data_IF_298153567759
#
_entry.id   IF_298153567759
#
_cell.length_a   1.000
_cell.length_b   1.000
_cell.length_c   1.000
_cell.angle_alpha   90.00
_cell.angle_beta   90.00
_cell.angle_gamma   90.00
#
_symmetry.space_group_name_H-M   'P 1'
#
loop_
_entity.id
_entity.type
_entity.pdbx_description
1 polymer ?
#
# COMPACT_ATOMS: atom_id res chain seq x y z
N UNK A 1 -44.10 2.63 12.97
CA UNK A 1 -44.03 1.38 12.98
C UNK A 1 -44.36 0.82 11.70
N UNK A 2 -43.33 0.54 10.47
CA UNK A 2 -43.31 -0.15 9.34
C UNK A 2 -42.11 -0.95 9.50
N UNK A 3 -42.64 -2.38 9.52
CA UNK A 3 -41.65 -3.89 9.62
C UNK A 3 -41.40 -4.35 8.35
N UNK A 4 -40.08 -3.63 8.63
CA UNK A 4 -39.31 -4.13 7.16
C UNK A 4 -39.04 -5.42 6.52
N UNK A 5 -39.54 -6.23 5.73
CA UNK A 5 -39.33 -7.51 5.85
C UNK A 5 -38.20 -8.12 4.74
N UNK A 6 -37.66 -9.87 5.11
CA UNK A 6 -36.67 -9.95 4.48
C UNK A 6 -36.43 -10.08 2.90
N UNK A 7 -37.67 -9.62 2.51
CA UNK A 7 -37.22 -9.50 0.96
C UNK A 7 -36.81 -8.33 0.49
N UNK A 8 -36.13 -7.16 1.15
CA UNK A 8 -35.60 -5.72 0.96
C UNK A 8 -34.44 -6.18 0.92
N UNK A 9 -34.12 -7.51 1.51
CA UNK A 9 -32.22 -7.74 1.34
C UNK A 9 -32.31 -8.23 -0.23
N UNK A 10 -32.98 -8.51 -1.08
CA UNK A 10 -32.86 -8.80 -2.37
C UNK A 10 -33.07 -7.93 -3.71
N UNK A 11 -33.33 -6.82 -3.06
CA UNK A 11 -33.23 -5.41 -3.85
C UNK A 11 -32.40 -4.55 -4.48
N UNK A 12 -31.22 -4.52 -3.35
CA UNK A 12 -29.88 -4.30 -3.36
C UNK A 12 -28.67 -4.37 -4.13
N UNK A 13 -29.12 -5.23 -4.98
CA UNK A 13 -27.88 -5.71 -5.95
C UNK A 13 -27.94 -4.88 -7.08
N UNK A 14 -26.46 -4.37 -7.10
CA UNK A 14 -26.36 -3.64 -8.62
C UNK A 14 -25.99 -2.50 -8.75
N UNK A 15 -25.76 -1.57 -7.67
CA UNK A 15 -24.78 -0.35 -8.06
C UNK A 15 -23.51 -0.72 -7.96
N UNK A 16 -22.84 -1.09 -9.07
CA UNK A 16 -21.32 -1.73 -9.11
C UNK A 16 -20.56 -0.17 -8.81
N UNK A 17 -20.30 -0.38 -7.25
CA UNK A 17 -19.15 1.10 -7.15
C UNK A 17 -18.00 0.81 -7.75
N UNK A 18 -17.73 2.12 -8.00
CA UNK A 18 -16.94 2.08 -9.27
C UNK A 18 -15.44 3.09 -8.35
N UNK A 19 -14.13 2.75 -9.04
CA UNK A 19 -13.56 3.25 -8.13
C UNK A 19 -13.11 5.07 -7.95
N UNK A 20 -13.64 5.53 -8.91
CA UNK A 20 -13.98 6.83 -8.45
C UNK A 20 -15.08 7.42 -7.17
N UNK A 21 -16.10 6.33 -7.49
CA UNK A 21 -16.84 6.20 -6.00
C UNK A 21 -16.31 6.62 -4.86
N UNK A 22 -15.48 5.22 -4.89
CA UNK A 22 -14.14 5.48 -3.37
C UNK A 22 -13.23 6.33 -3.16
N UNK A 23 -12.96 7.03 -4.54
CA UNK A 23 -12.24 8.36 -4.81
C UNK A 23 -12.93 9.36 -3.84
N UNK A 24 -13.76 9.43 -4.53
CA UNK A 24 -15.10 10.51 -4.03
C UNK A 24 -15.09 10.98 -2.59
N UNK A 25 -15.47 9.73 -2.09
CA UNK A 25 -16.10 9.44 -0.49
C UNK A 25 -15.00 9.55 0.03
N UNK A 26 -13.62 9.25 -0.22
CA UNK A 26 -12.53 9.37 0.58
C UNK A 26 -12.22 10.56 0.28
N UNK A 27 -11.96 11.80 -0.97
CA UNK A 27 -12.15 13.09 -0.50
C UNK A 27 -12.57 14.03 0.26
N UNK A 28 -13.53 13.83 0.77
CA UNK A 28 -15.18 14.08 0.99
C UNK A 28 -14.58 14.00 2.74
N UNK A 29 -14.15 12.49 2.85
CA UNK A 29 -14.02 12.13 4.67
C UNK A 29 -12.83 12.71 5.29
N UNK A 30 -11.64 12.95 3.71
CA UNK A 30 -10.25 13.77 4.22
C UNK A 30 -10.37 14.65 4.77
N UNK A 31 -11.03 15.80 3.94
CA UNK A 31 -11.50 17.00 3.78
C UNK A 31 -12.26 17.41 5.26
N UNK A 32 -13.27 16.60 6.04
CA UNK A 32 -13.80 16.95 7.12
C UNK A 32 -13.00 16.12 8.14
N UNK A 33 -12.30 15.17 8.13
CA UNK A 33 -11.82 14.36 9.17
C UNK A 33 -11.19 15.26 10.80
N UNK A 34 -11.42 14.89 11.50
CA UNK A 34 -11.60 15.59 12.64
C UNK A 34 -9.79 14.71 12.75
N UNK A 35 -9.52 13.91 12.80
CA UNK A 35 -7.92 12.92 12.74
C UNK A 35 -6.41 14.13 12.85
N UNK A 36 -6.95 15.15 11.39
CA UNK A 36 -6.14 16.02 10.94
C UNK A 36 -6.27 17.23 11.63
N UNK A 37 -7.53 17.79 11.93
CA UNK A 37 -8.13 19.09 11.70
C UNK A 37 -8.94 19.40 13.01
N UNK A 38 -8.64 18.71 14.00
CA UNK A 38 -9.31 19.03 15.62
C UNK A 38 -8.46 20.39 16.20
N UNK A 39 -9.10 21.03 16.31
CA UNK A 39 -8.58 22.49 16.97
C UNK A 39 -7.19 23.53 16.81
N UNK A 40 -7.30 23.41 15.71
CA UNK A 40 -6.01 23.86 14.83
C UNK A 40 -6.56 25.66 14.29
N UNK A 41 -5.66 26.23 13.93
CA UNK A 41 -5.96 27.54 13.66
C UNK A 41 -6.07 27.47 11.84
N UNK A 42 -6.51 28.15 11.43
CA UNK A 42 -6.74 28.02 9.51
C UNK A 42 -5.49 27.91 9.20
N UNK A 43 -4.51 28.61 9.16
CA UNK A 43 -3.12 28.16 8.84
C UNK A 43 -2.93 26.72 8.77
N UNK A 44 -2.97 25.94 9.68
CA UNK A 44 -2.56 24.53 9.75
C UNK A 44 -3.38 23.71 9.01
N UNK A 45 -4.72 24.15 9.06
CA UNK A 45 -6.14 23.82 7.76
C UNK A 45 -5.69 23.68 6.74
N UNK A 46 -4.87 24.86 5.70
CA UNK A 46 -5.11 25.51 4.25
C UNK A 46 -3.59 24.29 4.50
N UNK A 47 -2.91 24.16 5.06
CA UNK A 47 -1.63 23.07 4.98
C UNK A 47 -2.23 21.63 4.71
N UNK A 48 -2.78 21.32 5.32
CA UNK A 48 -3.26 20.00 5.52
C UNK A 48 -4.26 19.90 4.45
N UNK A 49 -5.13 20.70 3.58
CA UNK A 49 -5.95 21.08 2.52
C UNK A 49 -4.88 20.68 1.35
N UNK A 50 -3.77 21.56 1.19
CA UNK A 50 -2.20 21.92 0.30
C UNK A 50 -1.88 20.26 0.11
N UNK A 51 -1.41 19.25 1.52
CA UNK A 51 -0.52 18.20 1.74
C UNK A 51 -1.74 17.55 0.69
N UNK A 52 -3.03 16.91 0.74
CA UNK A 52 -3.52 16.22 0.49
C UNK A 52 -3.70 16.84 -1.07
N UNK A 53 -4.26 17.47 -1.32
CA UNK A 53 -4.11 18.42 -2.46
C UNK A 53 -5.02 17.30 -4.07
N UNK A 54 -4.53 17.55 -5.01
CA UNK A 54 -4.61 16.38 -6.33
C UNK A 54 -3.85 15.31 -6.29
N UNK A 55 -4.78 14.28 -6.01
CA UNK A 55 -3.98 12.87 -5.86
C UNK A 55 -4.65 11.74 -6.86
N UNK A 56 -3.76 10.74 -6.55
CA UNK A 56 -4.32 9.31 -7.63
C UNK A 56 -5.37 8.21 -6.63
N UNK A 57 -5.06 8.87 -5.23
CA UNK A 57 -5.49 7.69 -4.30
C UNK A 57 -5.42 6.42 -3.91
N UNK A 58 -4.43 5.95 -5.13
CA UNK A 58 -4.86 4.14 -4.88
C UNK A 58 -4.47 3.60 -3.65
N UNK A 59 -3.63 4.10 -3.25
CA UNK A 59 -3.44 3.54 -1.67
C UNK A 59 -4.67 3.55 -1.06
N UNK A 60 -5.40 4.74 -0.77
CA UNK A 60 -6.49 4.35 0.59
C UNK A 60 -7.88 3.85 -0.45
N UNK A 61 -8.24 3.98 -1.34
CA UNK A 61 -8.81 2.65 -2.41
C UNK A 61 -8.62 1.39 -2.44
N UNK A 62 -7.14 1.15 -2.55
CA UNK A 62 -6.67 -0.65 -2.20
C UNK A 62 -7.05 -1.02 -0.72
N UNK A 63 -6.70 -0.13 0.11
CA UNK A 63 -7.41 -0.37 1.54
C UNK A 63 -8.83 -0.36 1.65
N UNK A 64 -9.60 0.64 1.08
CA UNK A 64 -11.02 0.67 1.51
C UNK A 64 -11.15 -1.13 0.32
N UNK A 65 -11.07 -1.30 -0.51
CA UNK A 65 -11.24 -2.57 -0.94
C UNK A 65 -10.93 -3.39 -0.49
N UNK A 66 -9.71 -3.66 0.24
CA UNK A 66 -9.24 -5.16 0.57
C UNK A 66 -9.98 -4.90 2.32
N UNK A 67 -10.70 -3.91 2.83
CA UNK A 67 -11.79 -3.62 3.97
C UNK A 67 -12.90 -4.21 3.56
N UNK A 68 -13.24 -4.38 2.87
CA UNK A 68 -14.85 -4.52 2.10
C UNK A 68 -15.59 -3.73 2.25
N UNK A 69 -14.84 -2.41 1.91
CA UNK A 69 -15.77 -0.50 1.78
C UNK A 69 -16.66 -1.17 1.55
N UNK A 70 -18.39 -0.90 2.12
CA UNK A 70 -19.07 -0.50 1.23
C UNK A 70 -19.90 0.91 1.03
N UNK A 71 -19.62 1.61 0.26
CA UNK A 71 -19.78 2.68 0.15
C UNK A 71 -21.59 3.53 0.33
N UNK A 72 -22.07 2.24 -0.10
CA UNK A 72 -23.85 2.63 0.53
C UNK A 72 -23.91 2.18 2.84
N UNK A 73 -22.83 2.37 2.88
CA UNK A 73 -23.01 2.26 4.53
C UNK A 73 -23.07 3.50 4.98
N UNK A 74 -23.60 3.23 6.52
CA UNK A 74 -23.62 4.82 6.80
C UNK A 74 -22.43 5.17 7.42
N UNK A 75 -22.10 6.49 7.47
CA UNK A 75 -20.50 6.86 7.89
C UNK A 75 -20.49 7.13 9.16
N UNK A 76 -22.30 6.74 9.89
CA UNK A 76 -22.06 6.93 11.78
C UNK A 76 -21.79 5.73 11.75
N UNK A 77 -21.58 4.58 11.15
CA UNK A 77 -21.21 3.29 11.79
C UNK A 77 -19.53 3.68 12.54
N UNK A 78 -18.97 2.88 13.09
CA UNK A 78 -17.88 3.03 13.87
C UNK A 78 -16.90 2.55 12.97
N UNK A 79 -17.73 0.80 12.18
CA UNK A 79 -16.62 0.45 11.60
C UNK A 79 -16.21 1.19 10.22
N UNK A 80 -17.11 1.89 9.52
CA UNK A 80 -16.77 2.87 8.04
C UNK A 80 -15.88 3.74 8.82
N UNK A 81 -15.84 4.15 9.60
CA UNK A 81 -15.55 5.89 10.57
C UNK A 81 -13.58 4.77 10.42
N UNK A 82 -13.86 3.97 11.22
CA UNK A 82 -12.44 3.27 11.34
C UNK A 82 -11.36 2.90 9.76
N UNK A 83 -12.10 2.37 9.11
CA UNK A 83 -12.10 1.93 7.67
C UNK A 83 -11.06 2.97 7.08
N UNK A 84 -11.88 4.27 7.05
CA UNK A 84 -11.77 5.09 6.54
C UNK A 84 -10.55 6.55 7.27
N UNK A 85 -10.49 6.35 8.80
CA UNK A 85 -9.47 6.82 9.25
C UNK A 85 -8.29 5.76 8.93
N UNK A 86 -7.63 5.24 8.66
CA UNK A 86 -6.83 3.94 8.16
C UNK A 86 -6.67 4.08 7.10
N UNK A 87 -7.70 4.78 6.13
CA UNK A 87 -6.86 5.02 4.58
C UNK A 87 -6.33 6.58 4.59
N UNK A 88 -7.18 7.40 5.61
CA UNK A 88 -6.45 8.67 5.66
C UNK A 88 -5.13 8.57 6.54
N UNK A 89 -4.90 7.90 6.95
CA UNK A 89 -3.65 7.56 7.66
C UNK A 89 -2.59 7.01 6.94
N UNK A 90 -3.14 5.79 5.92
CA UNK A 90 -1.44 5.93 4.57
C UNK A 90 -1.52 6.69 3.95
N UNK A 91 -2.88 7.61 3.58
CA UNK A 91 -2.48 8.79 2.46
C UNK A 91 -1.66 9.56 2.96
N UNK A 92 -2.20 9.63 4.47
CA UNK A 92 -1.14 11.09 5.53
C UNK A 92 0.30 10.46 5.52
N UNK A 93 0.85 9.57 5.72
CA UNK A 93 2.15 8.69 5.25
C UNK A 93 2.50 9.42 4.01
N UNK A 94 2.30 8.63 2.82
CA UNK A 94 2.44 8.57 1.65
C UNK A 94 2.22 10.46 1.00
N UNK A 95 1.48 11.15 1.56
CA UNK A 95 1.79 12.60 1.32
C UNK A 95 3.13 13.37 2.07
N UNK A 96 3.47 12.83 3.58
CA UNK A 96 4.44 13.30 3.99
C UNK A 96 6.18 13.23 3.46
N UNK A 97 5.97 11.78 3.04
CA UNK A 97 7.18 11.51 2.25
C UNK A 97 7.41 12.19 0.97
N UNK A 98 6.16 12.28 0.26
CA UNK A 98 6.71 13.49 -0.87
C UNK A 98 7.08 15.00 0.12
N UNK A 99 6.77 15.26 0.92
CA UNK A 99 7.33 16.40 1.50
C UNK A 99 8.44 16.63 1.79
N UNK A 100 9.29 15.46 2.53
CA UNK A 100 10.36 15.00 2.85
C UNK A 100 11.22 14.97 1.55
N UNK A 101 10.83 14.07 0.67
CA UNK A 101 11.63 14.18 -0.91
C UNK A 101 11.93 15.38 -1.40
N UNK A 102 10.64 16.16 -1.22
CA UNK A 102 10.69 17.34 -2.29
C UNK A 102 12.17 18.21 -1.49
N UNK A 103 12.43 18.20 -0.35
CA UNK A 103 13.45 18.80 0.72
C UNK A 103 14.75 19.08 0.11
N UNK A 104 15.61 20.65 0.13
CA UNK A 104 16.64 20.82 -0.22
C UNK A 104 17.70 19.78 -0.47
N UNK A 105 17.73 19.26 0.73
CA UNK A 105 18.82 18.00 1.29
C UNK A 105 18.13 16.71 0.57
N UNK A 106 16.97 16.69 0.17
CA UNK A 106 16.63 15.10 -0.53
C UNK A 106 16.80 15.96 -2.19
N UNK A 107 15.74 15.60 -2.89
CA UNK A 107 15.49 15.72 -4.61
C UNK A 107 15.72 17.41 -4.92
N UNK A 108 15.44 18.38 -3.75
CA UNK A 108 15.34 19.74 -3.91
C UNK A 108 13.76 20.35 -5.29
N UNK A 109 13.01 19.60 -4.80
CA UNK A 109 11.97 19.14 -6.22
C UNK A 109 10.93 20.49 -5.90
N UNK A 110 11.13 21.85 -7.12
CA UNK A 110 10.67 23.01 -6.71
C UNK A 110 9.33 22.94 -6.98
N UNK A 111 8.65 22.04 -7.74
CA UNK A 111 7.19 21.74 -7.85
C UNK A 111 6.79 20.45 -7.82
N UNK A 112 5.48 20.26 -7.47
CA UNK A 112 5.01 18.58 -7.11
C UNK A 112 3.56 18.86 -7.65
N UNK A 113 3.43 17.61 -8.63
CA UNK A 113 2.08 17.95 -9.11
C UNK A 113 1.19 19.18 -9.56
N UNK A 114 2.03 19.42 -10.45
CA UNK A 114 1.77 21.34 -10.70
C UNK A 114 1.81 22.12 -10.05
N UNK A 115 2.26 21.89 -8.35
CA UNK A 115 1.94 22.89 -7.65
C UNK A 115 3.46 23.08 -7.00
N UNK A 116 3.09 24.24 -5.92
CA UNK A 116 4.62 24.65 -5.40
C UNK A 116 5.11 23.21 -4.43
N UNK A 117 5.96 22.87 -4.54
CA UNK A 117 6.46 21.89 -3.01
C UNK A 117 6.88 22.75 -1.97
N UNK A 118 6.31 21.95 -0.59
CA UNK A 118 5.98 22.89 0.81
C UNK A 118 6.92 23.79 0.81
N UNK A 119 8.22 23.21 0.60
CA UNK A 119 9.39 24.25 1.16
C UNK A 119 9.54 25.39 0.13
N UNK A 120 9.16 25.52 -1.27
CA UNK A 120 8.98 26.94 -1.96
C UNK A 120 8.25 27.50 -1.58
N UNK A 121 6.50 26.75 -1.13
CA UNK A 121 5.45 27.74 -0.95
C UNK A 121 5.50 28.36 0.37
N UNK A 122 5.87 27.68 1.76
CA UNK A 122 6.16 28.41 3.08
C UNK A 122 7.59 28.65 3.74
N UNK A 123 8.82 28.13 3.00
CA UNK A 123 10.19 28.13 3.41
C UNK A 123 10.01 26.70 4.17
N UNK A 124 11.65 26.75 4.45
CA UNK A 124 12.16 25.17 5.47
C UNK A 124 11.64 25.37 6.54
N UNK A 125 11.37 26.55 7.37
CA UNK A 125 11.43 26.44 9.04
C UNK A 125 9.51 25.87 8.74
N UNK A 126 8.87 26.76 8.02
CA UNK A 126 7.46 26.41 8.01
C UNK A 126 7.13 24.97 7.57
N UNK A 127 7.79 24.38 6.73
CA UNK A 127 7.39 23.08 6.10
C UNK A 127 8.21 21.93 7.66
N UNK A 128 9.62 22.39 7.88
CA UNK A 128 9.93 21.51 9.06
C UNK A 128 8.92 21.14 10.08
N UNK A 129 8.58 22.42 10.69
CA UNK A 129 7.93 22.43 11.84
C UNK A 129 6.25 21.77 11.28
N UNK A 130 5.72 21.61 9.81
CA UNK A 130 4.35 20.89 9.35
C UNK A 130 4.82 19.38 9.38
N UNK A 131 6.22 19.56 9.31
CA UNK A 131 6.51 17.76 8.92
C UNK A 131 6.40 16.74 10.67
N UNK A 132 6.89 17.73 11.50
CA UNK A 132 7.05 17.56 13.14
C UNK A 132 5.03 17.41 12.98
N UNK A 133 4.78 18.21 13.37
CA UNK A 133 3.15 18.33 13.08
C UNK A 133 2.79 17.18 12.54
N UNK A 134 2.62 16.83 11.52
CA UNK A 134 1.78 15.64 10.40
C UNK A 134 2.40 14.07 11.81
N UNK A 135 3.99 14.09 11.89
CA UNK A 135 4.32 13.17 12.40
C UNK A 135 3.74 12.77 13.80
N UNK A 136 3.29 13.83 14.28
CA UNK A 136 2.62 13.81 15.72
C UNK A 136 1.30 13.65 15.66
N UNK A 137 0.91 13.85 14.26
CA UNK A 137 -0.89 13.63 14.12
C UNK A 137 -0.82 11.76 13.94
N UNK A 138 0.24 11.36 13.37
CA UNK A 138 0.35 9.67 12.86
C UNK A 138 0.22 8.98 14.15
N UNK A 139 1.46 9.71 14.93
CA UNK A 139 2.00 8.73 16.35
C UNK A 139 0.49 8.72 17.05
N UNK A 140 -0.20 9.59 17.57
CA UNK A 140 -1.73 10.03 18.25
C UNK A 140 -2.86 9.31 17.53
N UNK A 141 -2.80 9.38 16.07
CA UNK A 141 -3.73 8.56 15.16
C UNK A 141 -3.42 7.25 15.17
N UNK A 142 -2.62 6.47 15.23
CA UNK A 142 -1.92 5.41 15.00
C UNK A 142 -3.01 4.25 15.64
N UNK A 143 -4.18 4.31 16.55
CA UNK A 143 -5.50 3.75 17.14
C UNK A 143 -6.15 3.50 15.66
N UNK A 144 -6.39 4.23 14.83
CA UNK A 144 -7.35 3.83 13.41
C UNK A 144 -6.98 2.69 13.15
N UNK A 145 -5.29 2.14 13.09
CA UNK A 145 -5.18 0.93 12.47
C UNK A 145 -5.88 -0.01 13.40
N UNK A 146 -6.70 -0.03 14.90
CA UNK A 146 -7.01 -0.73 15.42
C UNK A 146 -8.25 -1.03 15.43
N UNK A 147 -8.99 -2.01 15.43
CA UNK A 147 -10.34 -2.17 15.33
C UNK A 147 -10.58 -2.23 17.07
N UNK A 148 -11.49 -1.07 17.43
CA UNK A 148 -11.66 -1.03 18.70
C UNK A 148 -12.95 -1.51 18.74
N UNK A 149 -12.89 -3.03 18.88
CA UNK A 149 -14.11 -4.15 20.00
C UNK A 149 -14.16 -3.09 21.49
N UNK A 150 -15.75 -3.04 21.30
CA UNK A 150 -16.66 -2.64 22.29
C UNK A 150 -15.19 -3.66 23.54
N UNK A 151 -15.21 -3.61 24.05
CA UNK A 151 -14.26 -4.54 25.34
C UNK A 151 -15.33 -4.99 26.74
N UNK A 152 -16.83 -5.47 25.53
CA UNK A 152 -17.27 -6.14 26.65
C UNK A 152 -17.39 -7.80 27.22
N UNK A 153 -16.57 -7.53 28.27
CA UNK A 153 -15.93 -8.61 29.08
C UNK A 153 -16.05 -9.97 28.95
N UNK A 154 -14.75 -10.50 27.89
CA UNK A 154 -14.55 -11.31 27.62
C UNK A 154 -13.19 -12.07 28.29
N UNK A 155 -13.63 -13.46 28.17
CA UNK A 155 -12.55 -14.80 28.52
C UNK A 155 -11.35 -14.60 28.53
N UNK A 156 -10.40 -15.02 28.88
CA UNK A 156 -8.59 -14.91 28.67
C UNK A 156 -8.15 -15.42 28.01
N UNK A 157 -8.50 -16.60 27.15
CA UNK A 157 -8.37 -16.99 25.52
C UNK A 157 -8.75 -15.76 24.47
N UNK A 158 -9.85 -15.48 24.47
CA UNK A 158 -10.29 -14.24 23.44
C UNK A 158 -9.42 -13.11 23.19
N UNK A 159 -8.65 -12.75 24.09
CA UNK A 159 -7.64 -11.09 24.79
C UNK A 159 -6.46 -12.02 23.78
N UNK A 160 -5.68 -13.42 24.32
CA UNK A 160 -4.52 -13.46 23.69
C UNK A 160 -4.60 -13.13 22.06
N UNK A 161 -5.88 -13.75 21.68
CA UNK A 161 -6.05 -14.10 19.73
C UNK A 161 -5.91 -12.50 19.44
N UNK A 162 -7.29 -11.50 20.14
CA UNK A 162 -7.25 -10.41 19.71
C UNK A 162 -5.44 -9.65 19.87
N UNK A 163 -4.60 -10.21 20.71
CA UNK A 163 -3.49 -9.08 20.97
C UNK A 163 -2.44 -9.76 20.00
N UNK A 164 -2.86 -11.07 19.25
CA UNK A 164 -1.74 -11.15 18.20
C UNK A 164 -2.19 -10.64 16.44
N UNK A 165 -3.15 -10.43 16.65
CA UNK A 165 -3.65 -9.18 15.14
C UNK A 165 -2.98 -8.11 15.41
N UNK A 166 -3.40 -6.80 16.85
CA UNK A 166 -2.89 -5.32 17.32
C UNK A 166 -0.96 -5.80 17.17
N UNK A 167 -0.53 -7.42 17.41
CA UNK A 167 0.77 -7.60 17.65
C UNK A 167 1.12 -7.19 15.67
N UNK A 168 0.47 -7.93 14.54
CA UNK A 168 0.75 -7.87 13.55
C UNK A 168 0.26 -6.79 12.52
N UNK A 169 -0.42 -6.35 12.89
CA UNK A 169 -0.46 -4.67 12.54
C UNK A 169 0.29 -4.29 13.63
N UNK A 170 0.89 -4.09 14.26
CA UNK A 170 2.07 -2.97 14.76
C UNK A 170 3.02 -3.46 14.12
N UNK A 171 3.44 -4.61 13.63
CA UNK A 171 4.47 -5.03 13.21
C UNK A 171 4.97 -4.51 11.47
N UNK A 172 3.54 -4.80 11.00
CA UNK A 172 3.33 -4.43 9.51
C UNK A 172 3.72 -2.96 9.84
N UNK A 173 3.65 -2.38 10.30
CA UNK A 173 3.41 -0.36 10.17
C UNK A 173 4.76 -0.29 10.56
N UNK A 174 5.32 -0.68 11.50
CA UNK A 174 6.85 -0.82 11.93
C UNK A 174 7.71 -1.16 10.51
N UNK A 175 7.48 -2.04 10.17
CA UNK A 175 7.67 -2.66 9.24
C UNK A 175 7.97 -1.97 7.79
N UNK A 176 6.91 -1.50 7.41
CA UNK A 176 6.91 -0.50 6.30
C UNK A 176 7.30 0.83 6.55
N UNK A 177 7.20 1.35 7.93
CA UNK A 177 8.04 2.60 8.42
C UNK A 177 9.57 2.58 7.65
N UNK A 178 10.06 1.17 8.64
CA UNK A 178 11.31 1.21 8.70
C UNK A 178 11.73 1.15 6.94
N UNK A 179 11.10 0.42 6.35
CA UNK A 179 11.48 0.09 5.00
C UNK A 179 11.49 1.86 4.18
N UNK A 180 10.59 2.51 4.31
CA UNK A 180 10.88 3.96 3.74
C UNK A 180 11.83 5.04 4.16
N UNK A 181 11.93 4.69 5.23
CA UNK A 181 13.32 5.46 5.76
C UNK A 181 14.50 4.46 5.40
N UNK A 182 14.42 3.25 5.20
CA UNK A 182 16.10 2.59 4.60
C UNK A 182 15.81 2.86 3.15
N UNK A 183 14.66 2.69 2.35
CA UNK A 183 14.50 3.17 0.97
C UNK A 183 15.42 4.51 0.55
N UNK A 184 15.13 5.51 1.65
CA UNK A 184 15.03 6.52 1.75
C UNK A 184 17.09 7.18 1.86
N UNK A 185 17.23 6.24 2.69
CA UNK A 185 18.84 6.37 3.17
C UNK A 185 19.16 5.90 1.87
N UNK A 186 19.27 4.36 1.17
CA UNK A 186 19.90 3.94 -0.02
C UNK A 186 19.94 4.47 -1.03
N UNK A 187 18.65 5.53 -0.96
CA UNK A 187 18.90 6.25 -2.40
C UNK A 187 19.44 7.82 -2.33
N UNK A 188 19.45 8.14 -1.46
CA UNK A 188 20.68 9.18 -0.91
C UNK A 188 22.45 8.77 -0.99
N UNK A 189 22.31 7.56 -0.22
CA UNK A 189 23.41 6.94 -0.06
C UNK A 189 24.13 6.55 -2.17
N UNK A 190 23.14 5.80 -2.63
CA UNK A 190 23.29 5.63 -4.41
C UNK A 190 23.35 7.20 -5.16
N UNK A 191 23.03 7.81 -4.88
CA UNK A 191 23.52 9.14 -5.73
C UNK A 191 24.91 10.08 -5.40
N UNK A 192 24.88 9.33 -4.04
CA UNK A 192 26.59 10.13 -3.53
C UNK A 192 27.50 8.86 -3.71
N UNK A 193 27.51 7.28 -4.02
CA UNK A 193 28.14 6.59 -4.63
C UNK A 193 27.92 5.65 -5.83
N UNK A 194 27.45 6.87 -6.60
CA UNK A 194 27.60 6.39 -8.43
C UNK A 194 29.24 5.93 -9.08
N UNK A 195 28.77 4.41 -8.76
CA UNK A 195 29.77 3.57 -9.45
C UNK A 195 31.02 4.08 -8.47
N UNK A 196 31.21 3.17 -7.57
CA UNK A 196 32.48 2.59 -7.10
C UNK A 196 32.10 1.39 -6.92
N UNK A 197 33.25 0.11 -6.52
CA UNK A 197 32.81 -1.32 -6.37
C UNK A 197 33.17 -1.41 -4.77
N UNK A 198 32.23 -0.46 -4.27
CA UNK A 198 31.73 -0.79 -3.00
C UNK A 198 29.88 -0.94 -2.33
N UNK A 199 29.38 -2.00 -3.08
CA UNK A 199 28.07 -2.25 -2.29
C UNK A 199 28.15 -3.42 -1.61
N UNK A 200 29.46 -3.85 -1.06
CA UNK A 200 29.25 -5.15 -0.38
C UNK A 200 28.98 -4.91 1.10
N UNK A 201 28.76 -3.74 1.66
CA UNK A 201 28.27 -3.51 2.98
C UNK A 201 27.19 -3.23 3.56
N UNK A 202 26.25 -2.75 2.51
CA UNK A 202 25.27 -1.98 3.09
C UNK A 202 24.18 -3.10 3.77
N UNK A 203 24.34 -3.48 4.89
CA UNK A 203 23.27 -4.50 5.65
C UNK A 203 22.73 -3.85 7.09
N UNK A 204 21.25 -3.21 6.47
CA UNK A 204 20.53 -2.09 6.97
C UNK A 204 19.36 -3.03 7.73
N UNK A 205 19.48 -3.28 8.89
CA UNK A 205 18.52 -4.15 9.34
C UNK A 205 18.73 -5.92 9.41
N UNK A 206 18.50 -6.36 10.67
CA UNK A 206 18.71 -8.24 10.14
C UNK A 206 17.38 -8.04 9.60
N UNK A 207 16.80 -8.26 8.23
CA UNK A 207 15.85 -9.18 7.48
C UNK A 207 15.22 -10.36 8.19
N UNK A 208 14.14 -10.08 9.03
CA UNK A 208 13.71 -11.34 9.46
C UNK A 208 13.68 -12.51 8.09
N UNK A 209 14.16 -13.74 9.06
CA UNK A 209 14.03 -14.47 7.81
C UNK A 209 12.68 -14.99 6.66
N UNK A 210 11.39 -14.61 7.08
CA UNK A 210 10.37 -14.43 6.35
C UNK A 210 10.25 -13.26 5.54
N UNK A 211 11.20 -12.31 5.61
CA UNK A 211 11.47 -11.42 4.42
C UNK A 211 11.80 -11.40 3.54
N UNK A 212 13.06 -12.20 3.96
CA UNK A 212 13.93 -12.79 3.01
C UNK A 212 13.55 -14.12 2.22
N UNK A 213 12.43 -14.91 2.50
CA UNK A 213 11.32 -15.60 1.67
C UNK A 213 10.52 -14.65 0.66
N UNK A 214 9.61 -13.81 1.09
CA UNK A 214 9.34 -12.88 0.43
C UNK A 214 9.57 -12.14 -0.87
N UNK A 215 10.66 -11.63 -0.52
CA UNK A 215 11.44 -10.78 -1.47
C UNK A 215 12.36 -11.72 -2.36
N UNK A 216 12.74 -12.87 -1.83
CA UNK A 216 12.96 -14.24 -3.14
C UNK A 216 12.49 -14.62 -4.02
N UNK A 217 11.24 -14.85 -3.41
CA UNK A 217 9.88 -15.02 -4.44
C UNK A 217 9.26 -14.02 -4.91
N UNK A 218 9.41 -12.59 -4.76
CA UNK A 218 9.23 -11.52 -5.73
C UNK A 218 10.38 -11.28 -6.91
N UNK A 219 11.59 -11.58 -6.44
CA UNK A 219 12.72 -11.32 -7.77
C UNK A 219 12.37 -12.94 -8.31
N UNK A 220 11.85 -14.15 -8.09
CA UNK A 220 11.88 -14.77 -8.86
C UNK A 220 10.60 -14.95 -10.02
N UNK A 221 10.03 -14.29 -9.67
CA UNK A 221 8.61 -14.10 -10.22
C UNK A 221 8.72 -12.47 -11.05
N UNK A 222 9.58 -11.41 -10.95
CA UNK A 222 10.33 -10.89 -11.96
C UNK A 222 10.55 -11.49 -13.00
N UNK A 223 11.74 -11.86 -12.68
CA UNK A 223 12.84 -12.88 -13.42
C UNK A 223 12.13 -13.85 -14.15
N UNK A 224 10.84 -14.68 -13.48
CA UNK A 224 10.28 -15.06 -15.03
C UNK A 224 9.69 -14.29 -15.90
N UNK A 225 9.75 -12.86 -15.55
CA UNK A 225 9.13 -12.10 -16.40
C UNK A 225 10.14 -11.52 -17.68
N UNK A 226 11.35 -11.82 -17.38
CA UNK A 226 12.36 -11.00 -17.74
C UNK A 226 12.79 -12.41 -19.03
N UNK A 227 12.07 -13.22 -19.63
CA UNK A 227 13.03 -14.32 -20.27
C UNK A 227 13.71 -13.98 -21.98
N UNK A 228 13.25 -13.09 -22.51
CA UNK A 228 13.88 -12.36 -23.45
C UNK A 228 15.25 -11.46 -23.28
N UNK A 229 15.82 -11.12 -21.74
CA UNK A 229 16.36 -10.23 -21.50
C UNK A 229 17.87 -10.90 -21.72
N UNK A 230 19.06 -10.31 -22.23
CA UNK A 230 20.15 -10.63 -21.79
C UNK A 230 20.65 -10.20 -20.40
N UNK A 231 20.73 -11.67 -19.59
CA UNK A 231 21.02 -11.36 -18.14
C UNK A 231 22.03 -11.78 -17.90
N UNK A 232 23.18 -10.27 -17.83
CA UNK A 232 24.33 -10.94 -17.44
C UNK A 232 24.50 -10.66 -16.12
N UNK A 233 25.57 -11.10 -15.24
CA UNK A 233 25.53 -11.20 -13.66
C UNK A 233 25.69 -9.73 -13.22
N UNK A 234 26.02 -8.52 -13.98
CA UNK A 234 26.43 -7.69 -13.31
C UNK A 234 24.58 -6.54 -13.55
N UNK A 235 24.22 -6.96 -14.90
CA UNK A 235 22.36 -6.97 -15.41
C UNK A 235 21.71 -7.18 -14.07
N UNK A 236 22.16 -8.38 -13.56
CA UNK A 236 20.96 -9.34 -12.53
C UNK A 236 21.22 -8.71 -11.32
N UNK A 237 22.38 -8.22 -10.68
CA UNK A 237 22.44 -7.43 -9.92
C UNK A 237 22.31 -6.28 -9.54
N UNK A 238 22.20 -5.06 -10.41
CA UNK A 238 21.42 -4.12 -11.00
C UNK A 238 19.90 -4.35 -10.86
N UNK A 239 19.34 -5.38 -11.13
CA UNK A 239 17.75 -5.30 -11.11
C UNK A 239 17.58 -5.77 -9.68
N UNK A 240 18.05 -6.61 -9.18
CA UNK A 240 17.98 -7.06 -7.70
C UNK A 240 17.70 -5.77 -6.95
N UNK A 241 18.62 -4.77 -6.60
CA UNK A 241 19.29 -3.77 -6.72
C UNK A 241 17.79 -2.63 -7.06
N UNK A 242 17.28 -2.61 -7.92
CA UNK A 242 16.13 -1.65 -8.13
C UNK A 242 14.74 -2.32 -7.98
N UNK A 243 14.57 -3.66 -7.38
CA UNK A 243 13.46 -4.03 -6.90
C UNK A 243 13.65 -3.82 -5.62
N UNK A 244 15.00 -4.02 -4.94
CA UNK A 244 14.72 -3.87 -3.01
C UNK A 244 14.34 -2.27 -2.39
N UNK A 245 15.41 -1.52 -3.48
CA UNK A 245 15.06 -0.03 -3.54
C UNK A 245 13.66 -0.04 -3.67
N UNK A 246 12.31 -0.13 -4.54
CA UNK A 246 11.44 -0.23 -4.52
C UNK A 246 10.41 -0.71 -3.89
N UNK A 247 10.98 -2.39 -3.26
CA UNK A 247 9.98 -2.95 -1.90
C UNK A 247 10.31 -1.82 -1.20
N UNK A 248 11.50 -0.99 -0.43
CA UNK A 248 11.56 -0.23 0.40
C UNK A 248 10.31 0.90 0.19
N UNK A 249 10.49 1.88 -0.92
CA UNK A 249 9.62 2.71 -1.14
C UNK A 249 8.26 2.66 -1.57
N UNK A 250 8.17 2.37 -2.71
CA UNK A 250 7.01 2.19 -3.43
C UNK A 250 5.96 1.33 -2.56
N UNK A 251 6.85 0.33 -2.55
CA UNK A 251 6.20 -1.50 -2.47
C UNK A 251 5.40 -1.39 -0.90
N UNK A 252 6.87 -1.12 -0.41
CA UNK A 252 6.28 -0.59 1.71
C UNK A 252 4.51 -0.09 1.52
N UNK A 253 4.26 1.22 0.88
CA UNK A 253 3.16 2.02 0.90
C UNK A 253 2.08 1.20 0.44
N UNK A 254 2.01 0.19 -0.75
CA UNK A 254 0.78 0.02 -1.19
C UNK A 254 0.78 -1.76 -0.41
N UNK A 255 1.73 -2.07 0.11
CA UNK A 255 2.04 -3.45 1.00
C UNK A 255 0.92 -3.11 2.33
N UNK A 256 1.08 -1.95 3.20
CA UNK A 256 0.48 -1.06 4.26
C UNK A 256 -0.88 -0.94 3.65
N UNK A 257 -1.34 -0.41 2.71
CA UNK A 257 -2.73 -0.08 2.37
C UNK A 257 -3.63 -1.60 2.09
N UNK A 258 -2.88 -2.63 1.90
CA UNK A 258 -3.82 -3.95 1.19
C UNK A 258 -3.96 -4.85 2.37
N UNK A 259 -2.92 -4.86 2.89
CA UNK A 259 -2.72 -5.53 4.37
C UNK A 259 -3.40 -5.38 5.54
N UNK A 260 -3.28 -4.08 5.43
CA UNK A 260 -4.37 -3.35 6.77
C UNK A 260 -5.71 -3.66 6.67
N UNK A 261 -6.29 -3.33 5.24
CA UNK A 261 -7.63 -3.80 4.54
C UNK A 261 -7.52 -4.79 5.04
N UNK A 262 -6.94 -6.16 4.64
CA UNK A 262 -6.94 -6.94 4.59
C UNK A 262 -7.40 -7.53 5.71
N UNK A 263 -6.15 -7.30 7.11
CA UNK A 263 -6.82 -7.40 8.77
C UNK A 263 -7.64 -7.19 9.15
N UNK A 264 -7.99 -6.08 8.58
CA UNK A 264 -9.82 -5.65 8.96
C UNK A 264 -10.46 -6.51 8.93
N UNK A 265 -10.90 -7.28 7.89
CA UNK A 265 -11.68 -8.41 7.32
C UNK A 265 -11.27 -9.93 8.36
N UNK A 266 -10.09 -9.83 8.33
CA UNK A 266 -9.79 -11.28 9.66
C UNK A 266 -10.12 -10.92 10.82
N UNK A 267 -9.96 -9.70 11.10
CA UNK A 267 -10.61 -9.46 12.67
C UNK A 267 -12.22 -9.26 12.64
N UNK A 268 -12.32 -9.03 11.58
CA UNK A 268 -14.08 -8.98 11.60
C UNK A 268 -14.40 -10.04 11.81
N UNK A 269 -13.92 -10.98 11.12
CA UNK A 269 -14.65 -12.53 10.72
C UNK A 269 -13.70 -13.49 12.19
N UNK A 270 -12.84 -12.64 12.74
CA UNK A 270 -12.21 -13.52 13.84
C UNK A 270 -11.50 -15.11 13.31
N UNK A 271 -10.73 -14.55 12.08
CA UNK A 271 -9.82 -16.17 11.68
C UNK A 271 -9.15 -16.38 12.32
N UNK A 272 -8.43 -15.86 13.17
CA UNK A 272 -7.38 -15.78 14.34
C UNK A 272 -7.66 -17.02 14.94
N UNK A 273 -9.47 -16.95 15.55
CA UNK A 273 -9.58 -18.32 16.20
C UNK A 273 -10.08 -19.18 15.65
N UNK A 274 -9.44 -19.65 14.41
CA UNK A 274 -10.16 -20.89 13.67
C UNK A 274 -8.57 -21.56 13.96
N UNK A 275 -8.91 -22.36 14.90
CA UNK A 275 -7.61 -23.76 15.61
C UNK A 275 -6.99 -24.51 14.42
N UNK A 276 -5.77 -24.25 13.87
CA UNK A 276 -4.77 -24.75 12.91
C UNK A 276 -5.22 -26.96 12.70
N UNK A 277 -5.53 -27.14 11.82
CA UNK A 277 -5.55 -26.83 10.27
C UNK A 277 -7.79 -26.93 10.22
N UNK A 278 -8.51 -26.10 10.45
CA UNK A 278 -9.61 -26.66 9.95
C UNK A 278 -9.31 -26.30 8.64
N UNK A 279 -8.87 -27.46 7.92
CA UNK A 279 -8.86 -27.61 6.20
C UNK A 279 -10.71 -27.45 5.91
N UNK A 280 -10.42 -26.34 5.14
CA UNK A 280 -11.87 -26.21 4.00
C UNK A 280 -11.23 -26.79 2.93
N UNK A 281 -12.50 -28.25 2.49
CA UNK A 281 -12.16 -29.21 1.69
C UNK A 281 -12.84 -28.69 0.27
N UNK A 282 -11.49 -29.15 -0.46
CA UNK A 282 -11.75 -27.81 -2.04
C UNK A 282 -13.28 -28.28 -2.84
N UNK A 283 -13.13 -27.00 -3.81
CA UNK A 283 -14.15 -27.34 -5.02
C UNK A 283 -12.45 -27.51 -5.91
N UNK A 284 -12.66 -28.48 -6.76
CA UNK A 284 -11.55 -28.81 -7.98
C UNK A 284 -10.38 -28.12 -7.98
N UNK A 285 -9.37 -29.01 -7.55
CA UNK A 285 -8.00 -28.71 -7.88
C UNK A 285 -6.57 -27.55 -7.56
N UNK A 286 -7.31 -26.70 -6.43
CA UNK A 286 -6.27 -26.13 -5.56
C UNK A 286 -6.30 -26.47 -4.18
N UNK A 287 -4.87 -26.72 -4.25
CA UNK A 287 -4.23 -27.43 -2.16
C UNK A 287 -5.05 -26.79 -1.10
N UNK A 288 -5.05 -27.08 -0.05
CA UNK A 288 -5.76 -26.41 1.43
C UNK A 288 -4.05 -25.18 1.24
N UNK A 289 -5.69 -24.55 1.71
CA UNK A 289 -4.72 -22.90 1.91
C UNK A 289 -4.96 -22.23 3.26
N UNK A 290 -3.39 -22.12 4.32
CA UNK A 290 -3.96 -21.64 5.36
C UNK A 290 -3.89 -19.83 5.64
N UNK A 291 -4.33 -19.90 6.60
CA UNK A 291 -4.93 -17.85 6.71
C UNK A 291 -3.24 -17.58 6.65
N UNK A 292 -2.40 -18.36 7.25
CA UNK A 292 -0.29 -17.74 7.29
C UNK A 292 -0.17 -17.87 5.67
N UNK A 293 -0.53 -18.78 5.06
CA UNK A 293 -0.03 -18.73 3.42
C UNK A 293 -0.77 -17.67 2.66
N UNK A 294 -2.67 -17.71 3.14
CA UNK A 294 -3.15 -16.72 2.50
C UNK A 294 -2.22 -15.20 2.77
N UNK A 295 -2.19 -14.81 3.41
CA UNK A 295 -1.43 -13.62 4.50
C UNK A 295 -0.29 -13.44 3.15
N UNK A 296 0.30 -14.42 3.29
CA UNK A 296 2.11 -14.57 2.68
C UNK A 296 1.93 -14.06 0.71
N UNK A 297 0.42 -14.90 0.74
CA UNK A 297 0.37 -14.52 -1.17
C UNK A 297 -0.07 -13.03 -0.99
N UNK A 298 -0.93 -12.71 -0.48
CA UNK A 298 -1.04 -11.35 -0.62
C UNK A 298 -0.23 -10.02 0.08
N UNK A 299 0.70 -10.52 0.70
CA UNK A 299 2.19 -9.73 1.06
C UNK A 299 3.11 -9.53 -0.06
N UNK A 300 3.44 -10.56 -0.80
CA UNK A 300 4.11 -10.91 -2.19
C UNK A 300 3.59 -10.02 -3.29
N UNK A 301 2.32 -10.26 -3.71
CA UNK A 301 1.41 -9.39 -4.05
C UNK A 301 1.20 -7.95 -4.46
N UNK A 302 1.37 -7.65 -3.12
CA UNK A 302 1.22 -6.32 -2.98
C UNK A 302 2.30 -5.44 -3.15
N UNK A 303 3.51 -6.04 -3.15
CA UNK A 303 5.10 -5.57 -3.28
C UNK A 303 5.27 -5.21 -4.88
N UNK A 304 4.33 -6.62 -5.57
CA UNK A 304 4.52 -6.90 -6.85
C UNK A 304 3.80 -5.45 -7.40
N UNK A 305 2.65 -5.15 -6.97
CA UNK A 305 2.05 -4.18 -7.43
C UNK A 305 2.48 -2.62 -6.97
N UNK A 306 3.21 -2.87 -6.76
CA UNK A 306 3.94 -1.37 -5.88
C UNK A 306 5.30 -1.28 -6.79
N UNK A 307 5.87 -2.62 -7.37
CA UNK A 307 7.01 -2.56 -8.48
C UNK A 307 6.25 -2.10 -9.86
N UNK A 308 4.85 -2.90 -10.01
CA UNK A 308 4.72 -2.53 -11.62
C UNK A 308 4.22 -1.03 -11.54
N UNK A 309 4.46 -0.28 -10.27
CA UNK A 309 3.22 1.37 -10.29
C UNK A 309 4.89 2.06 -10.58
N UNK A 310 6.03 1.53 -10.17
CA UNK A 310 7.37 2.05 -10.32
C UNK A 310 7.74 2.18 -11.61
N UNK A 311 7.84 0.97 -11.78
CA UNK A 311 7.97 0.31 -13.37
C UNK A 311 7.54 1.46 -14.51
N UNK A 312 5.93 1.71 -14.26
CA UNK A 312 5.03 2.09 -15.12
C UNK A 312 5.88 3.94 -15.00
N UNK A 313 6.09 4.43 -13.41
CA UNK A 313 6.50 5.70 -13.34
C UNK A 313 8.23 6.19 -13.93
N UNK A 314 8.89 5.20 -13.84
CA UNK A 314 10.47 5.04 -14.62
C UNK A 314 10.39 5.45 -15.76
N UNK A 315 9.19 5.03 -16.65
CA UNK A 315 8.92 4.34 -18.44
C UNK A 315 8.61 6.09 -18.27
N UNK A 316 7.78 6.43 -17.44
CA UNK A 316 7.79 8.08 -17.95
C UNK A 316 8.45 9.12 -18.03
N UNK A 317 9.90 8.61 -16.56
CA UNK A 317 10.50 9.50 -16.64
C UNK A 317 12.15 9.58 -16.83
N UNK A 318 11.93 8.34 -17.65
CA UNK A 318 13.47 7.68 -18.20
C UNK A 318 14.30 9.20 -18.35
N UNK A 319 13.79 10.10 -19.20
CA UNK A 319 14.54 11.38 -19.93
C UNK A 319 14.73 12.05 -18.61
N UNK A 320 14.55 12.18 -17.59
CA UNK A 320 14.24 12.90 -16.37
C UNK A 320 15.60 12.86 -15.40
N UNK A 321 15.65 10.89 -14.76
CA UNK A 321 16.06 10.34 -14.55
C UNK A 321 17.79 10.14 -15.27
N UNK A 322 17.58 9.73 -16.69
CA UNK A 322 19.05 9.73 -17.22
C UNK A 322 19.72 11.07 -17.12
N UNK A 323 19.45 12.52 -16.63
CA UNK A 323 19.84 13.60 -16.40
C UNK A 323 20.23 13.90 -15.16
N UNK A 324 19.27 13.63 -14.24
CA UNK A 324 19.89 13.30 -13.02
C UNK A 324 20.34 12.55 -12.16
N UNK A 325 21.01 11.05 -13.35
CA UNK A 325 21.61 9.80 -12.98
C UNK A 325 21.11 9.27 -11.60
N UNK A 326 19.31 9.47 -11.11
CA UNK A 326 18.54 8.93 -10.64
C UNK A 326 18.53 7.14 -11.23
N UNK A 327 18.50 6.21 -10.30
CA UNK A 327 17.82 4.77 -10.49
C UNK A 327 16.93 4.56 -11.26
N UNK A 328 17.07 3.79 -12.60
CA UNK A 328 15.78 4.07 -13.30
C UNK A 328 15.84 2.47 -13.84
N UNK A 329 15.09 1.56 -13.92
CA UNK A 329 14.83 0.38 -14.47
C UNK A 329 14.79 0.32 -15.75
N UNK A 330 14.62 1.45 -16.90
CA UNK A 330 14.56 1.57 -17.96
C UNK A 330 16.08 1.86 -18.78
N UNK A 331 16.84 2.65 -17.71
CA UNK A 331 18.28 2.61 -18.07
C UNK A 331 19.13 1.08 -17.74
N UNK A 332 18.62 0.35 -17.01
CA UNK A 332 19.35 -0.98 -16.58
C UNK A 332 18.78 -2.33 -18.43
N UNK A 333 17.71 -1.97 -18.08
CA UNK A 333 17.34 -3.74 -19.29
C UNK A 333 16.25 -2.72 -20.35
N UNK A 334 16.28 -1.12 -20.62
CA UNK A 334 15.41 -0.91 -21.66
C UNK A 334 14.01 -0.36 -22.07
N UNK A 335 13.63 0.41 -22.26
CA UNK A 335 12.44 0.70 -22.26
C UNK A 335 11.71 -0.03 -22.89
N UNK A 336 11.65 -0.98 -24.00
CA UNK A 336 11.31 -2.17 -24.56
C UNK A 336 10.89 -3.30 -23.77
N UNK A 337 11.93 -3.74 -22.97
CA UNK A 337 11.89 -4.71 -22.03
C UNK A 337 10.84 -4.55 -20.88
N UNK A 338 11.25 -3.27 -20.25
CA UNK A 338 9.89 -2.47 -19.26
C UNK A 338 8.59 -2.71 -19.54
N UNK A 339 8.21 -2.36 -20.66
CA UNK A 339 6.82 -2.09 -21.39
C UNK A 339 6.44 -4.31 -21.61
N UNK A 340 7.11 -4.72 -22.01
CA UNK A 340 7.07 -6.26 -21.75
C UNK A 340 7.12 -6.59 -20.87
N UNK A 341 7.51 -6.64 -19.74
CA UNK A 341 7.99 -6.75 -18.05
C UNK A 341 6.48 -6.26 -17.30
N UNK A 342 5.87 -4.83 -17.48
CA UNK A 342 4.91 -4.49 -17.05
C UNK A 342 3.44 -5.10 -17.87
N UNK A 343 3.52 -5.14 -19.26
CA UNK A 343 1.98 -6.17 -19.54
C UNK A 343 2.77 -7.58 -19.16
N UNK A 344 3.65 -8.66 -18.76
CA UNK A 344 3.24 -9.82 -17.99
C UNK A 344 3.05 -9.53 -16.65
N UNK A 345 3.58 -8.66 -16.14
CA UNK A 345 3.40 -8.48 -14.44
C UNK A 345 1.69 -8.24 -14.11
N UNK A 346 1.14 -6.95 -14.89
CA UNK A 346 -0.14 -7.24 -15.04
C UNK A 346 -0.85 -7.94 -15.19
N UNK A 347 -0.52 -8.90 -16.20
CA UNK A 347 -1.73 -10.45 -16.54
C UNK A 347 -1.26 -10.94 -14.84
N UNK A 348 -0.11 -11.28 -14.58
CA UNK A 348 0.17 -11.97 -13.35
C UNK A 348 -0.90 -11.52 -12.29
N UNK A 349 -0.37 -10.37 -12.06
CA UNK A 349 -1.14 -9.68 -11.22
C UNK A 349 -3.17 -9.89 -10.79
N UNK A 350 -3.38 -9.33 -12.07
CA UNK A 350 -5.15 -9.77 -12.12
C UNK A 350 -5.24 -11.06 -12.29
N UNK A 351 -4.29 -12.13 -12.41
CA UNK A 351 -4.64 -13.76 -12.44
C UNK A 351 -4.76 -14.06 -11.25
N UNK A 352 -3.62 -12.97 -10.30
CA UNK A 352 -3.11 -12.99 -8.48
C UNK A 352 -4.63 -12.64 -8.17
N UNK A 353 -5.05 -11.61 -8.41
CA UNK A 353 -5.90 -10.61 -7.93
C UNK A 353 -7.83 -11.65 -7.81
N UNK A 354 -7.61 -12.59 -8.79
CA UNK A 354 -9.13 -13.49 -8.93
C UNK A 354 -8.84 -14.92 -7.91
N UNK A 355 -7.13 -15.40 -7.45
CA UNK A 355 -6.78 -15.99 -6.61
C UNK A 355 -6.92 -15.95 -5.60
N UNK A 356 -6.50 -14.29 -4.78
CA UNK A 356 -6.69 -13.83 -3.80
C UNK A 356 -8.61 -14.01 -3.14
N UNK A 357 -9.43 -13.09 -4.28
CA UNK A 357 -10.87 -13.62 -4.23
C UNK A 357 -11.08 -14.82 -3.56
N UNK A 358 -10.82 -15.93 -4.57
CA UNK A 358 -11.26 -17.36 -4.56
C UNK A 358 -10.89 -17.87 -2.88
N UNK A 359 -9.75 -17.66 -2.74
CA UNK A 359 -8.48 -17.78 -1.47
C UNK A 359 -9.86 -17.26 -0.30
N UNK A 360 -10.09 -15.80 -0.20
CA UNK A 360 -10.62 -15.44 0.82
C UNK A 360 -12.04 -15.61 0.70
N UNK A 361 -12.57 -16.40 -0.17
CA UNK A 361 -14.14 -16.62 -0.16
C UNK A 361 -14.06 -18.17 0.42
N UNK A 362 -12.30 -19.06 0.32
CA UNK A 362 -12.35 -20.29 0.85
C UNK A 362 -12.43 -19.87 2.70
N UNK A 363 -11.95 -18.96 3.19
CA UNK A 363 -11.53 -18.69 4.37
C UNK A 363 -12.65 -18.40 4.84
N UNK A 364 -13.35 -17.64 4.36
CA UNK A 364 -14.93 -17.27 4.88
C UNK A 364 -15.75 -16.70 3.72
N UNK A 365 -17.27 -17.15 3.98
CA UNK A 365 -18.26 -17.10 3.12
C UNK A 365 -18.41 -15.54 2.71
N UNK A 366 -18.10 -14.53 3.88
CA UNK A 366 -18.60 -13.22 3.61
C UNK A 366 -17.15 -12.26 3.47
N UNK A 367 -16.24 -12.84 3.38
CA UNK A 367 -15.00 -12.60 2.84
C UNK A 367 -14.91 -12.06 1.69
N UNK A 368 -14.97 -10.45 0.77
CA UNK A 368 -14.96 -9.93 -0.28
C UNK A 368 -14.06 -9.27 -0.54
N UNK A 369 -13.49 -8.85 -1.76
CA UNK A 369 -12.39 -7.95 -2.10
C UNK A 369 -12.82 -7.66 -4.03
N UNK A 370 -13.44 -6.48 -4.00
CA UNK A 370 -13.79 -6.67 -5.30
C UNK A 370 -12.98 -6.26 -6.26
N UNK A 371 -12.67 -7.76 -7.02
CA UNK A 371 -11.43 -7.71 -8.17
C UNK A 371 -11.90 -6.24 -9.19
N UNK A 372 -13.25 -5.82 -9.55
CA UNK A 372 -13.51 -4.84 -10.91
C UNK A 372 -12.57 -4.03 -10.82
N UNK A 373 -12.45 -3.37 -9.30
CA UNK A 373 -11.91 -2.01 -9.11
C UNK A 373 -10.43 -2.33 -8.85
N UNK A 374 -9.54 -3.22 -8.73
CA UNK A 374 -8.67 -3.92 -8.42
C UNK A 374 -8.04 -4.28 -9.73
N UNK A 375 -8.92 -4.56 -10.91
CA UNK A 375 -8.30 -4.87 -12.74
C UNK A 375 -8.25 -3.13 -13.18
N UNK A 376 -9.17 -2.50 -12.31
CA UNK A 376 -9.30 -1.12 -12.90
C UNK A 376 -8.34 -0.68 -12.53
N UNK A 377 -7.48 -0.68 -11.18
CA UNK A 377 -6.35 -0.16 -10.82
C UNK A 377 -4.92 -0.30 -11.55
N UNK A 378 -4.92 -1.75 -11.90
CA UNK A 378 -3.84 -2.24 -12.26
C UNK A 378 -4.04 -2.04 -13.83
N UNK A 379 -4.84 -2.00 -14.59
CA UNK A 379 -5.35 -1.08 -15.64
C UNK A 379 -4.72 0.34 -15.77
N UNK A 380 -4.97 1.23 -15.01
CA UNK A 380 -4.68 2.99 -14.60
C UNK A 380 -3.14 2.83 -14.47
N UNK A 381 -2.63 1.90 -14.04
CA UNK A 381 -0.97 1.74 -14.05
C UNK A 381 -0.16 1.66 -14.88
N UNK A 382 -0.93 0.28 -15.86
CA UNK A 382 -0.29 -0.48 -17.21
C UNK A 382 -0.58 0.82 -18.29
N UNK A 383 -1.88 1.45 -18.36
CA UNK A 383 -1.96 2.53 -19.47
C UNK A 383 -1.65 3.66 -19.44
N UNK A 384 -0.63 4.14 -18.25
CA UNK A 384 0.30 5.40 -18.08
C UNK A 384 1.24 5.40 -19.47
N UNK A 385 1.14 4.67 -19.90
CA UNK A 385 2.38 4.07 -20.75
C UNK A 385 1.94 4.25 -22.39
N UNK A 386 0.49 4.08 -22.69
CA UNK A 386 0.02 4.10 -23.96
C UNK A 386 -1.21 5.46 -24.24
#
# INVERSE_FOLDING_TARGET
>A
MATYTPQDKQLNTQLNTTLQDLISIFNIYISSTEFLNKNYPDTIHSRITYLFGVGKRMRPCLHMVFANFNIYGYIDNVEYTNILNTAVFIETIHCLSLIIDDLPEMDNDVMRRDLQSFHKKWGHYQTDMFIFYILNKLVSGIDCLFIKDKFTSQTTSQTTSQLNILKKIKNLVARCLAMLVDGQYIDLMMVDNLFTDKCDNLTLTPIESTFAIEFATEINIIFSCLENVNLTPIIINQIEINIELNSKKTGALFNLAILSGLYWQINKFKLYELHEPNSVNNLEGYGFITLKEFIEIVDVWSFILGYLFQISDDILDVIKDEITGSPNLCLIIGICNCINLIGKLSEWLKNGAYRIQQYASLLHPDMYIDISIIIEIIEKITKRNT
#
